data_IF_272702227269
#
_entry.id   IF_272702227269
#
_cell.length_a   1.000
_cell.length_b   1.000
_cell.length_c   1.000
_cell.angle_alpha   90.00
_cell.angle_beta   90.00
_cell.angle_gamma   90.00
#
_symmetry.space_group_name_H-M   'P 1'
#
loop_
_entity.id
_entity.type
_entity.pdbx_description
1 polymer ?
#
# COMPACT_ATOMS: atom_id res chain seq x y z
N UNK A 1 -13.13 -8.08 29.94
CA UNK A 1 -14.56 -7.41 28.53
C UNK A 1 -13.55 -6.87 27.96
N UNK A 2 -13.39 -8.37 26.75
CA UNK A 2 -12.27 -8.14 25.74
C UNK A 2 -12.76 -7.36 24.30
N UNK A 3 -11.66 -6.64 23.66
CA UNK A 3 -12.07 -5.82 22.70
C UNK A 3 -12.06 -6.28 21.38
N UNK A 4 -12.59 -7.53 20.94
CA UNK A 4 -13.07 -8.00 19.60
C UNK A 4 -14.40 -7.78 19.24
N UNK A 5 -14.76 -7.36 18.97
CA UNK A 5 -16.46 -7.26 18.80
C UNK A 5 -16.92 -5.54 17.93
N UNK A 6 -16.10 -5.17 17.37
CA UNK A 6 -16.42 -4.04 16.57
C UNK A 6 -15.72 -4.18 14.98
N UNK A 7 -15.65 -5.75 14.09
CA UNK A 7 -15.38 -5.88 12.94
C UNK A 7 -16.42 -6.89 12.24
N UNK A 8 -17.75 -6.85 12.84
CA UNK A 8 -18.75 -7.49 12.34
C UNK A 8 -20.24 -7.53 12.06
N UNK A 9 -20.17 -5.74 11.17
CA UNK A 9 -21.04 -5.83 10.30
C UNK A 9 -21.04 -4.99 9.07
N UNK A 10 -21.57 -5.07 7.90
CA UNK A 10 -21.76 -4.73 6.51
C UNK A 10 -20.73 -5.34 5.45
N UNK A 11 -21.53 -6.61 5.36
CA UNK A 11 -21.70 -7.00 3.92
C UNK A 11 -23.07 -8.10 4.18
N UNK A 12 -24.38 -7.83 3.72
CA UNK A 12 -25.30 -8.04 2.93
C UNK A 12 -26.63 -7.67 2.41
N UNK A 13 -27.02 -7.36 1.44
CA UNK A 13 -28.02 -6.88 0.83
C UNK A 13 -27.44 -6.31 -0.30
N UNK A 14 -28.21 -6.49 -1.84
CA UNK A 14 -29.19 -6.96 -2.60
C UNK A 14 -29.36 -6.89 -3.73
N UNK A 15 -29.12 -8.44 -4.26
CA UNK A 15 -29.55 -8.72 -5.64
C UNK A 15 -30.93 -9.15 -5.64
N UNK A 16 -31.92 -8.35 -6.29
CA UNK A 16 -33.29 -8.46 -7.00
C UNK A 16 -33.36 -8.49 -8.38
N UNK A 17 -33.09 -9.49 -9.04
CA UNK A 17 -33.10 -9.45 -10.42
C UNK A 17 -34.65 -8.99 -11.13
N UNK A 18 -34.60 -7.92 -11.73
CA UNK A 18 -36.29 -8.26 -12.53
C UNK A 18 -35.53 -8.34 -14.12
N UNK A 19 -36.42 -9.31 -13.94
CA UNK A 19 -36.30 -9.95 -15.41
C UNK A 19 -38.19 -9.25 -16.40
N UNK A 20 -36.90 -8.63 -17.70
CA UNK A 20 -37.87 -7.73 -18.47
C UNK A 20 -37.77 -8.45 -19.68
N UNK A 21 -38.96 -8.55 -20.41
CA UNK A 21 -39.08 -9.96 -21.40
C UNK A 21 -38.06 -8.84 -22.13
N UNK A 22 -37.53 -9.21 -23.23
CA UNK A 22 -36.83 -8.82 -24.66
C UNK A 22 -38.35 -8.71 -25.82
N UNK A 23 -38.71 -7.72 -26.27
CA UNK A 23 -39.37 -7.58 -27.60
C UNK A 23 -37.96 -7.63 -28.61
N UNK A 24 -38.21 -8.63 -29.92
CA UNK A 24 -37.44 -8.23 -30.48
C UNK A 24 -37.39 -7.37 -31.57
N UNK A 25 -36.22 -7.09 -31.97
CA UNK A 25 -35.94 -5.64 -32.17
C UNK A 25 -34.63 -6.33 -33.86
N UNK A 26 -35.75 -5.74 -34.48
CA UNK A 26 -35.31 -5.60 -36.62
C UNK A 26 -33.98 -5.53 -36.62
N UNK A 27 -33.46 -7.19 -37.11
CA UNK A 27 -31.79 -6.79 -37.74
C UNK A 27 -31.24 -6.45 -38.60
N UNK A 28 -31.64 -5.46 -39.34
CA UNK A 28 -31.37 -4.86 -40.54
C UNK A 28 -30.40 -3.72 -40.38
N UNK A 29 -29.90 -3.13 -39.73
CA UNK A 29 -28.78 -2.20 -39.70
C UNK A 29 -27.59 -2.27 -38.74
N UNK A 30 -26.29 -2.82 -38.97
CA UNK A 30 -25.22 -2.95 -38.46
C UNK A 30 -24.88 -1.48 -37.68
N UNK A 31 -25.08 -1.23 -36.11
CA UNK A 31 -24.49 -0.01 -35.28
C UNK A 31 -23.34 0.38 -35.99
N UNK A 32 -23.59 1.62 -36.68
CA UNK A 32 -22.32 2.55 -36.84
C UNK A 32 -21.65 2.60 -35.70
N UNK A 33 -20.64 2.31 -35.92
CA UNK A 33 -19.31 2.27 -34.58
C UNK A 33 -19.16 3.71 -34.55
N UNK A 34 -19.89 4.24 -33.65
CA UNK A 34 -19.12 5.71 -33.50
C UNK A 34 -17.44 5.65 -33.85
N UNK A 35 -16.75 6.37 -34.48
CA UNK A 35 -15.62 6.93 -33.96
C UNK A 35 -15.04 6.76 -32.96
N UNK A 36 -14.24 5.95 -32.74
CA UNK A 36 -13.74 6.21 -31.44
C UNK A 36 -13.21 7.47 -31.39
N UNK A 37 -13.57 8.04 -30.78
CA UNK A 37 -12.81 9.52 -30.28
C UNK A 37 -11.00 9.17 -30.48
N UNK A 38 -10.37 9.82 -31.40
CA UNK A 38 -9.00 9.50 -31.21
C UNK A 38 -8.62 10.04 -29.86
N UNK A 39 -7.96 9.40 -29.04
CA UNK A 39 -7.45 9.74 -27.69
C UNK A 39 -6.68 11.48 -27.62
N UNK A 40 -7.45 12.12 -27.08
CA UNK A 40 -7.24 13.41 -27.09
C UNK A 40 -5.34 13.15 -26.62
N UNK A 41 -4.57 13.71 -27.01
CA UNK A 41 -3.33 14.09 -26.49
C UNK A 41 -3.26 14.65 -25.37
N UNK A 42 -3.58 13.50 -24.23
CA UNK A 42 -3.11 13.74 -22.79
C UNK A 42 -2.15 13.58 -22.64
N UNK A 43 -1.52 14.74 -21.44
CA UNK A 43 0.07 14.38 -20.99
C UNK A 43 -0.18 12.88 -20.46
N UNK A 44 0.77 11.74 -20.61
CA UNK A 44 0.44 10.83 -19.58
C UNK A 44 1.28 10.50 -18.24
N UNK A 45 1.02 11.99 -18.28
CA UNK A 45 1.77 12.01 -16.59
C UNK A 45 0.44 12.58 -15.52
N UNK A 46 0.49 12.12 -14.03
CA UNK A 46 -0.46 12.11 -12.62
C UNK A 46 0.98 12.20 -11.92
N UNK A 47 0.46 12.87 -10.70
CA UNK A 47 1.18 13.35 -9.67
C UNK A 47 0.27 13.05 -8.48
N UNK A 48 0.42 12.44 -7.58
CA UNK A 48 -0.21 12.00 -5.90
C UNK A 48 0.78 13.24 -4.96
N UNK A 49 -0.12 13.61 -4.38
CA UNK A 49 0.70 13.76 -2.81
C UNK A 49 -0.74 13.79 -1.56
N UNK A 50 0.16 12.62 -1.19
CA UNK A 50 -0.84 11.88 0.11
C UNK A 50 -0.61 12.07 1.53
N UNK A 51 -1.54 12.09 2.01
CA UNK A 51 -0.54 11.54 3.91
C UNK A 51 -1.00 10.19 4.06
N UNK A 52 -0.24 9.19 4.75
CA UNK A 52 0.12 8.08 4.27
C UNK A 52 0.24 7.62 5.58
N UNK A 53 -0.92 6.75 6.11
CA UNK A 53 -0.61 6.04 7.46
C UNK A 53 -0.07 4.53 6.93
N UNK A 54 0.55 4.64 8.00
CA UNK A 54 1.57 3.20 7.94
C UNK A 54 1.22 2.34 8.97
N UNK A 55 0.78 1.40 9.08
CA UNK A 55 -0.54 0.01 10.31
C UNK A 55 0.43 -1.06 9.76
N UNK A 56 1.09 -1.23 10.59
CA UNK A 56 2.02 -2.69 10.62
C UNK A 56 1.40 -3.47 10.88
N UNK A 57 1.84 -4.81 10.62
CA UNK A 57 1.09 -6.21 11.15
C UNK A 57 2.24 -7.03 11.59
N UNK A 58 2.03 -6.21 12.63
CA UNK A 58 3.50 -6.31 13.87
C UNK A 58 3.80 -8.21 14.14
N UNK A 59 4.79 -8.69 13.47
CA UNK A 59 5.78 -10.16 14.27
C UNK A 59 6.83 -10.15 13.86
N UNK A 60 7.73 -10.67 14.94
CA UNK A 60 9.29 -10.69 14.11
C UNK A 60 9.81 -12.21 15.58
N UNK A 61 10.88 -13.03 14.79
CA UNK A 61 11.23 -13.30 15.19
C UNK A 61 12.96 -13.35 15.78
N UNK A 62 13.06 -14.12 16.97
CA UNK A 62 15.00 -14.24 17.60
C UNK A 62 15.56 -15.19 17.41
N UNK A 63 15.98 -15.78 16.42
CA UNK A 63 16.86 -16.87 16.07
C UNK A 63 17.53 -17.20 17.78
N UNK A 64 17.29 -18.62 18.44
CA UNK A 64 17.56 -19.31 19.13
C UNK A 64 16.92 -18.73 20.74
N UNK A 65 15.83 -17.53 20.49
CA UNK A 65 14.74 -17.73 21.47
C UNK A 65 13.70 -17.78 21.20
N UNK A 66 12.94 -19.15 22.07
CA UNK A 66 11.55 -19.79 21.49
C UNK A 66 10.34 -18.37 22.51
N UNK A 67 9.70 -18.09 21.78
CA UNK A 67 8.30 -17.32 22.03
C UNK A 67 8.77 -15.60 21.56
N UNK A 68 9.87 -15.34 21.44
CA UNK A 68 10.08 -14.18 21.01
C UNK A 68 8.89 -13.56 19.78
N UNK A 69 9.18 -12.32 19.98
CA UNK A 69 8.07 -11.48 19.15
C UNK A 69 8.91 -10.07 18.77
N UNK A 70 8.48 -9.24 18.42
CA UNK A 70 8.79 -8.08 17.90
C UNK A 70 7.15 -7.04 17.27
N UNK A 71 7.40 -5.49 17.99
CA UNK A 71 5.99 -5.07 17.49
C UNK A 71 7.09 -3.73 16.62
N UNK A 72 6.10 -2.96 15.92
CA UNK A 72 6.61 -1.81 15.33
C UNK A 72 5.52 -0.64 15.69
N UNK A 73 5.71 0.71 15.73
CA UNK A 73 5.10 1.91 15.63
C UNK A 73 4.47 2.03 14.13
N UNK A 74 2.99 2.27 14.47
CA UNK A 74 2.24 3.27 13.57
C UNK A 74 2.71 4.82 13.25
N UNK A 75 2.76 4.62 12.32
CA UNK A 75 3.37 6.30 11.74
C UNK A 75 2.45 7.05 10.50
N UNK A 76 1.98 8.48 10.73
CA UNK A 76 1.88 9.06 9.76
C UNK A 76 3.03 9.76 8.60
N UNK A 77 2.60 9.56 7.32
CA UNK A 77 4.12 10.45 6.62
C UNK A 77 3.39 10.95 5.47
N UNK A 78 4.14 11.80 4.62
CA UNK A 78 3.97 12.67 3.51
C UNK A 78 4.48 11.23 2.60
N UNK A 79 3.74 11.11 1.46
CA UNK A 79 4.27 10.02 0.27
C UNK A 79 3.60 10.98 -0.77
N UNK A 80 4.44 10.66 -1.77
CA UNK A 80 4.85 11.24 -3.55
C UNK A 80 4.70 10.66 -4.32
N UNK A 81 3.88 10.62 -5.27
CA UNK A 81 3.89 9.31 -6.31
C UNK A 81 3.78 10.30 -7.80
N UNK A 82 4.25 9.16 -8.57
CA UNK A 82 4.47 9.93 -9.84
C UNK A 82 3.82 8.83 -10.72
N UNK A 83 2.64 8.91 -11.79
CA UNK A 83 2.23 7.83 -12.62
C UNK A 83 2.37 8.14 -14.13
N UNK A 84 2.73 7.12 -14.76
CA UNK A 84 2.79 7.05 -16.63
C UNK A 84 1.96 6.29 -16.48
N UNK A 85 0.83 7.07 -17.85
CA UNK A 85 -0.40 6.24 -18.28
C UNK A 85 0.35 5.75 -19.84
N UNK A 86 0.50 4.41 -19.80
CA UNK A 86 0.81 3.95 -21.50
C UNK A 86 -0.47 4.14 -21.88
N UNK A 87 -1.84 4.06 -21.85
CA UNK A 87 -3.22 3.52 -22.13
C UNK A 87 -3.98 5.09 -21.23
N UNK A 88 -5.48 5.19 -21.29
CA UNK A 88 -6.41 5.68 -20.65
C UNK A 88 -6.21 4.63 -19.40
N UNK A 89 -6.37 3.58 -19.66
CA UNK A 89 -6.41 2.32 -18.02
C UNK A 89 -5.31 1.43 -17.91
N UNK A 90 -4.00 1.92 -18.30
CA UNK A 90 -2.78 1.29 -17.88
C UNK A 90 -1.32 2.51 -17.83
N UNK A 91 -1.59 1.94 -16.14
CA UNK A 91 -0.28 3.20 -16.22
C UNK A 91 0.86 2.46 -15.06
N UNK A 92 2.30 2.72 -15.00
CA UNK A 92 2.71 2.18 -13.83
C UNK A 92 2.84 3.48 -13.27
N UNK A 93 3.37 3.06 -12.23
CA UNK A 93 3.28 4.24 -10.75
C UNK A 93 4.60 4.07 -9.98
N UNK A 94 5.39 4.77 -9.69
CA UNK A 94 6.18 5.12 -8.71
C UNK A 94 6.14 5.86 -7.63
N UNK A 95 6.19 4.95 -6.59
CA UNK A 95 5.84 5.56 -5.12
C UNK A 95 6.69 5.61 -4.46
N UNK A 96 6.53 7.32 -3.51
CA UNK A 96 8.40 7.60 -2.64
C UNK A 96 7.29 7.92 -1.22
N UNK A 97 7.88 7.47 -0.22
CA UNK A 97 8.25 7.93 1.29
C UNK A 97 8.87 7.17 1.79
N UNK A 98 8.78 8.40 2.85
CA UNK A 98 10.09 8.01 3.82
C UNK A 98 9.46 7.87 5.23
N UNK A 99 9.44 7.03 6.15
CA UNK A 99 8.66 6.73 7.32
C UNK A 99 10.24 6.19 8.43
N UNK A 100 9.85 6.53 9.88
CA UNK A 100 10.61 5.34 10.63
C UNK A 100 9.92 4.44 11.39
N UNK A 101 10.57 3.50 12.21
CA UNK A 101 9.85 2.27 13.01
C UNK A 101 10.65 2.28 14.24
N UNK A 102 9.90 2.20 15.32
CA UNK A 102 10.28 1.85 16.93
C UNK A 102 10.09 0.37 16.69
N UNK A 103 11.17 -0.69 16.90
CA UNK A 103 11.14 -1.77 17.43
C UNK A 103 10.77 -1.77 19.05
N UNK A 104 10.01 -2.78 19.45
CA UNK A 104 9.62 -3.56 20.46
C UNK A 104 10.08 -4.75 20.91
N UNK A 105 10.83 -5.50 21.61
CA UNK A 105 10.27 -6.58 22.41
C UNK A 105 8.93 -6.84 22.54
N UNK A 106 8.59 -8.12 22.23
CA UNK A 106 7.63 -8.42 22.92
C UNK A 106 7.88 -10.01 23.25
N UNK A 107 6.55 -10.77 23.32
CA UNK A 107 6.64 -12.07 24.03
C UNK A 107 7.93 -12.52 25.00
N UNK A 108 8.76 -13.10 24.78
CA UNK A 108 9.89 -13.64 25.81
C UNK A 108 10.66 -12.94 25.93
N UNK A 109 11.02 -11.63 25.26
CA UNK A 109 11.54 -10.15 25.08
C UNK A 109 10.96 -9.07 25.57
N UNK A 110 9.61 -9.37 26.01
CA UNK A 110 8.97 -8.18 26.01
C UNK A 110 9.73 -7.01 27.29
N UNK A 111 10.65 -7.94 28.01
CA UNK A 111 11.33 -6.88 29.47
C UNK A 111 12.47 -6.07 28.82
N UNK A 112 12.62 -5.98 27.32
CA UNK A 112 13.92 -5.13 26.57
C UNK A 112 13.03 -3.56 26.37
N UNK A 113 11.79 -3.98 26.25
CA UNK A 113 11.25 -2.63 26.03
C UNK A 113 11.65 -2.22 24.12
N UNK A 114 11.69 -1.00 24.28
CA UNK A 114 12.04 -0.35 23.02
C UNK A 114 13.64 -0.70 22.54
N UNK A 115 13.81 -1.50 21.68
CA UNK A 115 15.45 -2.36 21.24
C UNK A 115 15.90 -1.23 20.36
N UNK A 116 15.00 -0.87 19.55
CA UNK A 116 16.20 0.41 18.81
C UNK A 116 15.09 1.07 17.76
N UNK A 117 15.71 1.61 16.73
CA UNK A 117 14.64 2.84 15.54
C UNK A 117 15.50 2.11 14.20
N UNK A 118 14.59 2.76 13.42
CA UNK A 118 15.46 2.47 11.80
C UNK A 118 14.46 3.60 11.19
N UNK A 119 14.83 3.84 10.35
CA UNK A 119 14.42 4.50 9.06
C UNK A 119 14.22 3.45 7.40
N UNK A 120 12.93 3.87 6.85
CA UNK A 120 13.10 3.16 5.90
C UNK A 120 12.33 3.96 4.75
N UNK A 121 12.85 3.30 3.55
CA UNK A 121 12.45 4.32 2.47
C UNK A 121 12.43 3.39 1.78
N UNK A 122 10.83 3.05 1.29
CA UNK A 122 10.72 1.72 0.48
C UNK A 122 9.90 2.04 -0.70
N UNK A 123 10.77 2.54 -1.89
CA UNK A 123 10.18 2.47 -3.67
C UNK A 123 9.34 2.07 -3.94
N UNK A 124 8.40 1.97 -4.14
CA UNK A 124 7.72 0.84 -4.39
C UNK A 124 7.21 1.25 -6.08
N UNK A 125 7.40 0.21 -7.15
CA UNK A 125 6.80 0.31 -8.55
C UNK A 125 5.84 -0.39 -8.57
N UNK A 126 4.64 0.21 -8.67
CA UNK A 126 3.38 -0.70 -9.16
C UNK A 126 2.99 -0.59 -10.99
N UNK A 127 2.85 -1.95 -11.33
CA UNK A 127 1.46 -1.77 -12.80
C UNK A 127 -0.46 -1.36 -11.93
N UNK A 128 -1.00 -0.04 -13.02
CA UNK A 128 -2.44 -0.34 -12.29
C UNK A 128 -3.11 -0.40 -13.59
N UNK A 129 -3.81 -0.55 -13.06
CA UNK A 129 -5.59 -0.38 -14.48
C UNK A 129 -6.11 -0.14 -13.82
N UNK A 130 -6.68 1.03 -14.44
CA UNK A 130 -7.54 1.97 -14.17
C UNK A 130 -8.73 1.80 -15.35
N UNK A 131 -10.27 1.50 -14.07
CA UNK A 131 -11.42 1.77 -14.71
C UNK A 131 -12.19 3.14 -15.00
N UNK A 132 -12.29 3.56 -16.13
CA UNK A 132 -12.29 4.98 -16.85
C UNK A 132 -14.01 5.48 -17.24
N UNK A 133 -14.65 4.05 -16.95
CA UNK A 133 -16.15 4.03 -17.46
C UNK A 133 -17.20 4.80 -16.51
N UNK A 134 -16.75 5.14 -15.46
CA UNK A 134 -17.08 5.59 -14.17
C UNK A 134 -17.23 7.14 -13.90
N UNK A 135 -17.08 8.22 -15.33
CA UNK A 135 -17.11 9.25 -15.08
C UNK A 135 -16.02 10.10 -14.48
N UNK A 136 -16.30 11.09 -13.51
CA UNK A 136 -15.08 12.01 -12.37
C UNK A 136 -14.66 10.47 -11.12
N UNK A 137 -15.20 9.38 -11.18
CA UNK A 137 -14.71 8.05 -10.86
C UNK A 137 -13.86 7.42 -11.08
N UNK A 138 -12.80 7.30 -10.79
CA UNK A 138 -11.86 6.59 -11.44
C UNK A 138 -10.62 5.42 -10.71
N UNK A 139 -11.67 4.29 -10.20
CA UNK A 139 -11.14 3.36 -9.30
C UNK A 139 -9.92 2.87 -10.40
N UNK A 140 -8.75 2.13 -9.38
CA UNK A 140 -7.88 1.29 -9.57
C UNK A 140 -7.53 0.30 -9.08
N UNK A 141 -6.79 -1.03 -9.55
CA UNK A 141 -6.00 -1.89 -8.96
C UNK A 141 -4.93 -1.85 -9.29
N UNK A 142 -3.98 -2.67 -8.34
CA UNK A 142 -2.17 -2.11 -8.94
C UNK A 142 -1.60 -3.23 -8.46
N UNK A 143 -0.71 -4.05 -8.27
CA UNK A 143 0.62 -4.94 -8.63
C UNK A 143 1.86 -4.16 -8.67
N UNK A 144 2.77 -4.99 -7.93
CA UNK A 144 4.10 -4.46 -7.91
C UNK A 144 5.08 -5.26 -6.92
N UNK A 145 6.30 -4.59 -7.25
CA UNK A 145 7.62 -4.94 -6.51
C UNK A 145 7.71 -3.07 -5.38
N UNK A 146 8.34 -3.81 -4.37
CA UNK A 146 9.14 -3.07 -3.19
C UNK A 146 10.70 -3.46 -3.29
N UNK A 147 11.12 -2.67 -2.78
CA UNK A 147 12.27 -2.71 -2.46
C UNK A 147 12.86 -1.85 -1.25
N UNK A 148 12.92 -2.00 -0.23
CA UNK A 148 12.83 -1.16 1.16
C UNK A 148 14.40 -1.27 1.86
N UNK A 149 14.73 -0.28 1.44
CA UNK A 149 15.71 0.19 2.07
C UNK A 149 15.75 0.68 3.48
N UNK A 150 17.00 0.58 4.32
CA UNK A 150 16.70 1.01 5.74
C UNK A 150 17.95 1.26 6.00
N UNK A 151 18.14 2.67 6.85
CA UNK A 151 19.02 3.47 6.76
C UNK A 151 18.97 4.27 8.49
N UNK A 152 19.53 5.01 8.88
CA UNK A 152 20.08 5.89 10.00
C UNK A 152 19.26 4.78 11.90
N UNK A 153 19.75 3.75 11.70
CA UNK A 153 19.78 2.76 12.41
C UNK A 153 20.31 2.83 13.57
N UNK A 154 19.56 2.61 14.85
CA UNK A 154 20.20 3.02 15.95
C UNK A 154 19.91 1.95 17.10
N UNK A 155 20.46 1.20 17.89
CA UNK A 155 20.07 0.18 18.79
C UNK A 155 20.02 1.35 20.01
N UNK A 156 18.39 0.88 21.27
CA UNK A 156 18.63 1.35 22.41
C UNK A 156 18.82 0.29 23.41
N UNK A 157 18.26 -0.54 23.73
CA UNK A 157 18.13 -1.89 24.66
C UNK A 157 19.45 -2.60 24.42
N UNK A 158 19.38 -2.79 22.68
CA UNK A 158 20.28 -3.37 21.94
C UNK A 158 21.33 -2.26 21.40
N UNK A 159 23.04 -2.92 21.70
CA UNK A 159 24.10 -2.04 21.28
C UNK A 159 24.16 -1.48 19.75
N UNK A 160 23.39 -2.78 19.57
CA UNK A 160 23.20 -2.40 17.58
C UNK A 160 22.43 -3.08 17.16
N UNK A 161 21.45 -2.44 16.11
CA UNK A 161 20.69 -3.09 15.43
C UNK A 161 20.70 -3.17 13.86
N UNK A 162 20.88 -3.68 13.16
CA UNK A 162 21.44 -4.10 11.70
C UNK A 162 20.32 -4.54 10.88
N UNK A 163 19.47 -3.74 10.25
CA UNK A 163 17.96 -4.24 9.69
C UNK A 163 18.61 -4.51 7.85
N UNK A 164 18.46 -5.68 7.34
CA UNK A 164 18.71 -5.72 5.58
C UNK A 164 17.73 -5.13 4.56
N UNK A 165 18.11 -4.84 3.79
CA UNK A 165 17.38 -4.16 3.12
C UNK A 165 17.29 -5.41 2.38
N UNK A 166 15.75 -5.22 1.80
CA UNK A 166 14.98 -6.41 1.33
C UNK A 166 13.76 -6.06 0.04
N UNK A 167 13.72 -7.20 -0.48
CA UNK A 167 12.15 -6.59 -1.76
C UNK A 167 11.18 -7.55 -1.28
N UNK A 168 10.32 -6.94 -1.41
CA UNK A 168 8.77 -7.17 -1.16
C UNK A 168 8.15 -7.30 -2.55
N UNK A 169 6.82 -7.33 -2.32
CA UNK A 169 5.34 -7.65 -3.12
C UNK A 169 4.39 -6.68 -2.88
N UNK A 170 4.25 -5.53 -3.44
CA UNK A 170 3.06 -4.89 -3.13
C UNK A 170 1.01 -4.93 -4.07
N UNK A 171 0.31 -5.10 -3.08
CA UNK A 171 -0.87 -5.00 -3.67
C UNK A 171 -1.57 -3.81 -3.87
N UNK A 172 -2.42 -2.90 -4.36
CA UNK A 172 -2.75 -1.81 -4.23
C UNK A 172 -4.19 -1.54 -4.60
N UNK A 173 -5.13 -1.02 -4.52
CA UNK A 173 -6.59 -0.48 -4.64
C UNK A 173 -6.55 0.33 -4.04
N UNK A 174 -7.41 1.41 -4.57
CA UNK A 174 -7.94 3.24 -4.44
C UNK A 174 -8.70 3.59 -5.47
N UNK A 175 -8.85 4.52 -5.61
CA UNK A 175 -9.61 5.54 -6.67
C UNK A 175 -9.33 7.25 -7.01
N UNK A 176 -9.38 7.16 -8.08
CA UNK A 176 -9.08 8.83 -8.16
C UNK A 176 -10.55 9.89 -8.03
N UNK A 177 -11.27 10.72 -7.62
CA UNK A 177 -12.37 11.26 -7.83
C UNK A 177 -11.53 13.01 -8.46
N UNK A 178 -12.00 12.85 -9.77
CA UNK A 178 -11.94 14.48 -10.62
C UNK A 178 -12.43 15.42 -10.42
N UNK A 179 -12.05 16.36 -9.89
CA UNK A 179 -12.81 17.75 -9.66
C UNK A 179 -13.52 18.15 -10.83
N UNK A 180 -12.05 18.50 -11.90
CA UNK A 180 -11.67 19.15 -12.91
C UNK A 180 -11.14 18.36 -13.90
N UNK A 181 -10.55 18.62 -15.14
CA UNK A 181 -9.73 17.99 -15.90
C UNK A 181 -8.49 17.71 -15.36
N UNK A 182 -7.78 18.30 -14.40
CA UNK A 182 -6.57 18.29 -14.00
C UNK A 182 -6.26 17.84 -12.23
N UNK A 183 -7.53 18.06 -11.58
CA UNK A 183 -7.57 18.27 -9.90
C UNK A 183 -8.59 16.99 -9.24
N UNK A 184 -8.01 16.41 -8.33
CA UNK A 184 -8.82 15.19 -8.21
C UNK A 184 -8.09 15.08 -6.65
N UNK A 185 -9.06 14.38 -5.85
CA UNK A 185 -8.66 13.86 -4.77
C UNK A 185 -8.56 12.16 -4.69
N UNK A 186 -7.55 11.62 -3.68
CA UNK A 186 -7.32 10.43 -4.36
C UNK A 186 -7.37 9.40 -2.87
N UNK A 187 -8.36 8.27 -3.26
CA UNK A 187 -7.50 7.28 -1.47
C UNK A 187 -6.95 6.21 -2.16
N UNK A 188 -6.71 5.72 -1.47
CA UNK A 188 -5.90 4.13 -1.68
C UNK A 188 -5.61 3.18 -0.35
N UNK A 189 -5.39 2.16 -0.42
CA UNK A 189 -5.11 1.15 0.27
C UNK A 189 -4.17 0.23 -0.49
N UNK A 190 -2.77 0.29 0.25
CA UNK A 190 -1.82 -1.11 -0.04
C UNK A 190 -1.91 -1.89 1.01
N UNK A 191 -1.30 -3.06 0.18
CA UNK A 191 -0.51 -3.94 1.20
C UNK A 191 0.65 -4.54 0.95
N UNK A 192 2.19 -4.39 1.57
CA UNK A 192 3.24 -4.69 0.87
C UNK A 192 3.58 -6.06 1.75
N UNK A 193 4.45 -6.85 1.13
CA UNK A 193 4.51 -8.10 2.05
C UNK A 193 5.95 -8.00 2.20
N UNK A 194 6.63 -7.78 2.97
CA UNK A 194 8.25 -7.38 2.72
C UNK A 194 8.82 -7.78 4.92
N UNK A 195 9.66 -8.81 4.55
CA UNK A 195 10.28 -9.23 5.92
C UNK A 195 11.56 -9.44 5.87
N UNK A 196 12.13 -8.47 6.59
CA UNK A 196 13.74 -8.26 6.32
C UNK A 196 14.18 -9.35 7.44
N UNK A 197 15.70 -9.92 7.60
CA UNK A 197 16.18 -10.17 8.17
C UNK A 197 17.62 -9.21 8.61
N UNK A 198 17.30 -9.57 10.39
CA UNK A 198 18.18 -8.48 11.25
C UNK A 198 18.85 -9.14 12.19
N UNK A 199 19.95 -8.29 11.95
CA UNK A 199 21.69 -8.51 13.13
C UNK A 199 21.12 -8.01 14.32
N UNK A 200 21.11 -7.85 15.60
CA UNK A 200 21.26 -7.14 16.50
C UNK A 200 22.56 -7.76 17.79
N UNK A 201 23.06 -6.89 18.85
CA UNK A 201 23.75 -7.30 19.62
C UNK A 201 22.83 -6.85 21.38
N UNK A 202 22.65 -7.83 21.69
CA UNK A 202 21.49 -7.55 22.84
C UNK A 202 22.47 -8.28 23.91
N UNK A 203 22.90 -7.14 25.31
CA UNK A 203 23.86 -7.82 26.30
C UNK A 203 25.10 -8.40 26.25
N UNK A 204 25.51 -7.50 24.96
CA UNK A 204 27.20 -8.35 24.49
C UNK A 204 26.83 -9.43 23.63
N UNK A 205 25.72 -10.68 23.58
CA UNK A 205 25.47 -11.29 22.75
C UNK A 205 25.01 -11.17 21.34
N UNK A 206 25.65 -11.64 19.92
CA UNK A 206 25.21 -11.60 19.30
C UNK A 206 24.19 -12.16 18.24
N UNK A 207 22.51 -11.61 17.87
CA UNK A 207 21.45 -12.64 18.01
C UNK A 207 21.02 -11.80 16.39
N UNK A 208 20.18 -13.00 15.69
CA UNK A 208 19.83 -12.71 14.49
C UNK A 208 18.26 -13.09 14.28
N UNK A 209 17.59 -12.49 13.29
CA UNK A 209 16.29 -12.79 13.14
C UNK A 209 15.43 -12.85 12.19
N UNK A 210 13.89 -12.91 12.03
CA UNK A 210 13.43 -11.79 10.78
C UNK A 210 12.53 -11.20 11.39
N UNK A 211 12.15 -10.46 10.61
CA UNK A 211 10.86 -9.34 11.19
C UNK A 211 9.78 -9.45 9.57
N UNK A 212 8.80 -9.36 10.80
CA UNK A 212 7.27 -9.50 9.45
C UNK A 212 7.06 -7.58 10.11
N UNK A 213 6.91 -7.39 8.43
CA UNK A 213 6.46 -6.00 8.78
C UNK A 213 5.07 -5.71 8.24
N UNK A 214 5.40 -6.66 6.75
CA UNK A 214 3.39 -7.02 5.93
C UNK A 214 3.05 -5.90 6.19
N UNK A 215 3.23 -4.48 6.01
CA UNK A 215 1.84 -2.94 6.84
C UNK A 215 1.25 -3.39 6.02
N UNK A 216 -0.29 -2.53 6.14
CA UNK A 216 -1.49 -1.67 5.69
C UNK A 216 -0.84 -0.69 5.45
N UNK A 217 -1.37 0.13 4.20
CA UNK A 217 -0.71 1.40 3.71
C UNK A 217 -2.18 2.42 3.23
N UNK A 218 -2.74 3.41 4.12
CA UNK A 218 -3.46 3.99 4.04
C UNK A 218 -3.18 5.29 3.39
N UNK A 219 -3.62 5.47 2.39
CA UNK A 219 -3.41 7.34 1.93
C UNK A 219 -4.62 7.55 1.46
N UNK A 220 -4.48 9.07 1.67
CA UNK A 220 -5.81 10.06 0.94
C UNK A 220 -4.46 11.14 0.65
N UNK A 221 -5.31 12.02 -0.32
CA UNK A 221 -4.57 13.14 -0.35
C UNK A 221 -5.21 13.20 -1.96
N UNK A 222 -4.54 14.39 -3.07
CA UNK A 222 -5.06 15.23 -3.99
C UNK A 222 -4.15 15.05 -5.04
N UNK A 223 -4.57 14.51 -6.02
CA UNK A 223 -4.30 14.25 -7.43
C UNK A 223 -4.36 15.18 -8.19
N UNK A 224 -2.94 15.86 -9.16
CA UNK A 224 -3.16 16.38 -10.31
C UNK A 224 -2.40 15.35 -11.64
N UNK A 225 -3.13 15.78 -12.86
CA UNK A 225 -3.19 15.30 -13.80
C UNK A 225 -2.88 16.18 -15.02
N UNK A 226 -1.52 16.32 -15.82
CA UNK A 226 -0.96 16.99 -16.83
C UNK A 226 -2.07 17.13 -17.95
#
# INVERSE_FOLDING_TARGET
MTSNDIVRVIIASAILGTVSTAEAADLTTPPSRAPIPAAANRNPWQIRLRALGVITTDSGRVDGLSGSDLSFSDTVVPEFDISYFFTENIAAELILATTYAKVHGGGSISALGEVGKTWLLPPTLTLQYHFTDFGAFRPYVGAGINYTLFYNQSGKSARSLDVKNTFGVALQAGFDYMIDDHWGVNFDAKKIFVRPDFDANVGGAAVSGKARLDPWLLGAGVTYRF
#
